data_IF_737913031894
#
_entry.id   IF_737913031894
#
_cell.length_a   1.000
_cell.length_b   1.000
_cell.length_c   1.000
_cell.angle_alpha   90.00
_cell.angle_beta   90.00
_cell.angle_gamma   90.00
#
_symmetry.space_group_name_H-M   'P 1'
#
loop_
_entity.id
_entity.type
_entity.pdbx_description
1 polymer ?
#
# COMPACT_ATOMS: atom_id res chain seq x y z
N UNK A 1 22.03 -10.68 17.46
CA UNK A 1 22.60 -9.36 16.69
C UNK A 1 21.47 -8.86 16.52
N UNK A 2 21.86 -7.71 16.83
CA UNK A 2 20.68 -6.31 17.73
C UNK A 2 20.21 -5.37 16.12
N UNK A 3 18.58 -5.54 16.15
CA UNK A 3 18.52 -4.77 14.71
C UNK A 3 18.78 -3.46 15.34
N UNK A 4 19.07 -2.42 14.42
CA UNK A 4 18.83 -0.97 14.20
C UNK A 4 17.46 -0.69 14.65
N UNK A 5 17.51 -0.11 15.99
CA UNK A 5 16.07 0.91 16.33
C UNK A 5 16.74 2.23 15.88
N UNK A 6 15.29 2.77 15.14
CA UNK A 6 15.46 4.60 14.69
C UNK A 6 15.37 5.02 16.21
N UNK A 7 15.88 6.43 16.08
CA UNK A 7 16.40 7.59 17.06
C UNK A 7 14.61 7.55 17.92
N UNK A 8 13.44 7.17 16.93
CA UNK A 8 12.17 7.25 17.79
C UNK A 8 12.02 6.06 18.50
N UNK A 9 13.15 4.57 18.56
CA UNK A 9 12.54 3.40 18.99
C UNK A 9 11.48 2.15 18.13
N UNK A 10 11.47 3.12 17.19
CA UNK A 10 10.84 2.58 15.53
C UNK A 10 11.68 1.48 15.18
N UNK A 11 10.83 0.40 14.82
CA UNK A 11 11.83 -0.58 14.42
C UNK A 11 11.56 -0.64 12.75
N UNK A 12 12.64 -0.39 11.66
CA UNK A 12 12.37 -0.40 10.41
C UNK A 12 11.61 -1.38 9.68
N UNK A 13 11.15 -1.36 8.61
CA UNK A 13 10.18 -2.62 7.81
C UNK A 13 10.91 -2.35 6.50
N UNK A 14 10.54 -1.28 5.88
CA UNK A 14 11.06 -1.33 4.23
C UNK A 14 11.92 0.26 4.60
N UNK A 15 13.21 0.03 3.96
CA UNK A 15 14.13 1.03 3.88
C UNK A 15 14.29 2.08 2.77
N UNK A 16 14.24 3.06 2.13
CA UNK A 16 14.18 3.17 0.81
C UNK A 16 16.06 4.25 1.07
N UNK A 17 17.31 3.88 0.02
CA UNK A 17 17.90 4.97 -0.17
C UNK A 17 18.16 5.50 -0.92
N UNK A 18 18.94 6.83 -1.59
CA UNK A 18 18.59 7.33 -2.37
C UNK A 18 18.61 6.97 -3.94
N UNK A 19 16.94 6.20 -3.57
CA UNK A 19 16.33 6.22 -5.20
C UNK A 19 16.21 7.35 -5.88
N UNK A 20 16.61 6.63 -6.97
CA UNK A 20 16.23 7.32 -8.44
C UNK A 20 15.37 6.50 -9.05
N UNK A 21 14.27 6.67 -9.81
CA UNK A 21 13.64 6.00 -10.19
C UNK A 21 13.35 7.12 -11.86
N UNK A 22 13.87 6.22 -12.67
CA UNK A 22 13.66 6.91 -14.35
C UNK A 22 13.46 5.99 -15.16
N UNK A 23 12.74 6.37 -16.25
CA UNK A 23 12.96 5.22 -17.75
C UNK A 23 13.30 6.04 -19.20
N UNK A 24 14.36 5.37 -19.60
CA UNK A 24 15.91 6.04 -20.25
C UNK A 24 15.77 7.33 -19.71
N UNK A 25 16.48 8.20 -20.66
CA UNK A 25 17.04 9.33 -19.65
C UNK A 25 15.87 10.61 -18.93
N UNK A 26 14.63 9.91 -18.87
CA UNK A 26 13.63 10.63 -18.33
C UNK A 26 13.20 10.59 -16.42
N UNK A 27 13.58 11.33 -15.86
CA UNK A 27 13.85 11.04 -14.61
C UNK A 27 12.33 11.40 -13.80
N UNK A 28 11.70 10.27 -13.18
CA UNK A 28 10.27 10.83 -12.56
C UNK A 28 10.98 11.29 -11.28
N UNK A 29 11.53 10.78 -10.29
CA UNK A 29 12.21 11.15 -9.35
C UNK A 29 12.95 10.83 -8.88
N UNK A 30 13.95 11.42 -7.93
CA UNK A 30 14.96 11.04 -7.05
C UNK A 30 15.90 11.47 -6.17
N UNK A 31 16.75 11.06 -5.48
CA UNK A 31 17.21 10.98 -3.80
C UNK A 31 16.01 11.13 -2.76
N UNK A 32 15.58 9.95 -3.10
CA UNK A 32 14.46 9.56 -2.41
C UNK A 32 14.91 8.61 -0.93
N UNK A 33 14.49 9.37 0.63
CA UNK A 33 15.35 8.78 1.35
C UNK A 33 14.34 8.39 2.73
N UNK A 34 13.50 7.77 2.51
CA UNK A 34 12.91 6.94 3.79
C UNK A 34 12.84 6.18 4.32
N UNK A 35 12.01 6.39 5.42
CA UNK A 35 11.50 4.72 6.00
C UNK A 35 10.17 4.56 6.51
N UNK A 36 9.84 3.39 6.66
CA UNK A 36 8.48 2.43 6.63
C UNK A 36 8.74 1.77 7.65
N UNK A 37 8.52 2.00 9.08
CA UNK A 37 8.27 1.38 10.40
C UNK A 37 7.25 0.13 10.82
N UNK A 38 7.29 -0.70 11.01
CA UNK A 38 6.74 -2.11 11.48
C UNK A 38 5.31 -1.31 12.05
N UNK A 39 3.95 -1.92 11.58
CA UNK A 39 2.79 -1.35 12.10
C UNK A 39 2.38 0.44 11.45
N UNK A 40 3.70 0.42 10.78
CA UNK A 40 2.93 2.20 9.98
C UNK A 40 2.03 1.59 9.47
N UNK A 41 0.98 2.90 9.06
CA UNK A 41 0.02 3.08 8.31
C UNK A 41 0.67 4.22 7.38
N UNK A 42 1.80 3.85 6.54
CA UNK A 42 2.74 4.74 5.64
C UNK A 42 2.07 5.34 4.63
N UNK A 43 2.08 6.70 4.22
CA UNK A 43 0.97 7.50 3.27
C UNK A 43 1.98 7.30 2.14
N UNK A 44 2.09 7.62 0.70
CA UNK A 44 2.91 8.38 -0.15
C UNK A 44 1.95 9.32 -0.82
N UNK A 45 2.07 10.38 -1.04
CA UNK A 45 1.06 11.64 -1.53
C UNK A 45 1.75 12.27 -1.84
N UNK A 46 1.00 13.22 -2.71
CA UNK A 46 1.61 14.04 -3.35
C UNK A 46 0.40 14.68 -4.99
N UNK A 47 1.10 15.28 -5.47
CA UNK A 47 0.15 15.53 -6.93
C UNK A 47 0.02 14.53 -7.91
N UNK A 48 -1.41 15.14 -8.60
CA UNK A 48 -1.40 13.72 -9.70
C UNK A 48 0.14 13.79 -10.62
N UNK A 49 0.33 12.86 -10.98
CA UNK A 49 1.80 12.29 -11.87
C UNK A 49 3.10 12.80 -11.30
N UNK A 50 2.56 12.93 -10.20
CA UNK A 50 4.28 13.19 -9.63
C UNK A 50 4.95 11.64 -8.92
N UNK A 51 4.33 10.75 -9.73
CA UNK A 51 5.36 8.91 -9.19
C UNK A 51 5.39 8.41 -7.95
N UNK A 52 3.79 8.44 -7.73
CA UNK A 52 3.36 7.90 -6.26
C UNK A 52 3.11 6.21 -6.84
N UNK A 53 2.45 6.22 -7.90
CA UNK A 53 2.38 4.30 -8.43
C UNK A 53 3.41 3.94 -8.94
N UNK A 54 4.47 4.65 -9.67
CA UNK A 54 5.80 4.46 -9.81
C UNK A 54 6.65 3.95 -8.73
N UNK A 55 6.82 4.94 -7.56
CA UNK A 55 7.55 4.76 -6.66
C UNK A 55 6.65 2.97 -5.82
N UNK A 56 5.76 3.03 -5.64
CA UNK A 56 5.01 1.98 -5.45
C UNK A 56 5.64 0.57 -6.68
N UNK A 57 5.54 0.86 -7.46
CA UNK A 57 6.02 -0.64 -8.29
C UNK A 57 7.32 -0.44 -8.46
N UNK A 58 8.45 0.39 -8.00
CA UNK A 58 9.80 0.02 -7.92
C UNK A 58 9.49 -1.08 -6.35
N UNK A 59 8.77 -0.67 -5.00
CA UNK A 59 8.93 -0.78 -4.02
C UNK A 59 8.56 -2.38 -3.81
N UNK A 60 7.34 -2.88 -4.65
CA UNK A 60 6.87 -4.17 -5.16
C UNK A 60 8.02 -4.87 -6.01
N UNK A 61 8.80 -4.48 -6.74
CA UNK A 61 9.77 -4.97 -7.77
C UNK A 61 9.09 -5.67 -9.04
N UNK A 62 8.20 -4.97 -9.60
CA UNK A 62 8.11 -4.80 -11.13
C UNK A 62 8.91 -3.26 -11.81
N UNK A 63 8.91 -2.69 -10.95
CA UNK A 63 10.16 -1.89 -12.01
C UNK A 63 11.69 -1.65 -11.18
N UNK A 64 12.57 -1.15 -11.88
CA UNK A 64 14.33 -1.62 -11.57
C UNK A 64 14.18 0.13 -11.30
N UNK A 65 15.05 0.43 -9.70
CA UNK A 65 15.70 1.43 -10.15
C UNK A 65 16.86 1.60 -10.85
N UNK A 66 17.07 3.24 -11.76
CA UNK A 66 18.22 3.71 -11.86
C UNK A 66 19.44 3.49 -11.08
N UNK A 67 18.85 3.95 -9.90
CA UNK A 67 19.99 4.44 -8.25
C UNK A 67 19.19 3.93 -7.47
N UNK A 68 20.15 3.66 -6.59
CA UNK A 68 19.56 3.62 -4.99
C UNK A 68 19.02 2.17 -4.58
N UNK A 69 18.58 2.43 -3.52
CA UNK A 69 18.25 0.48 -2.63
C UNK A 69 17.25 0.86 -2.31
N UNK A 70 16.54 -0.26 -2.36
CA UNK A 70 15.34 -0.67 -1.29
C UNK A 70 15.42 -2.12 -0.35
N UNK A 71 15.33 -1.74 0.78
CA UNK A 71 15.25 -2.95 1.98
C UNK A 71 14.31 -3.35 2.32
N UNK A 72 13.98 -4.57 2.44
CA UNK A 72 12.72 -5.16 3.51
C UNK A 72 13.68 -5.65 5.29
N UNK A 73 13.47 -5.05 5.74
CA UNK A 73 14.21 -5.07 7.36
C UNK A 73 15.62 -4.90 6.90
N UNK A 74 16.54 -5.89 6.79
CA UNK A 74 18.46 -5.97 6.75
C UNK A 74 18.57 -6.54 5.48
N UNK A 75 17.34 -7.04 4.44
CA UNK A 75 17.50 -7.32 3.46
C UNK A 75 17.79 -6.40 2.02
N UNK A 76 18.44 -6.30 1.63
CA UNK A 76 18.47 -5.44 -0.12
C UNK A 76 17.64 -6.08 -0.89
N UNK A 77 16.72 -5.86 -0.89
CA UNK A 77 15.85 -6.39 -2.20
C UNK A 77 16.40 -6.13 -3.62
N UNK A 78 17.10 -4.81 -3.32
CA UNK A 78 17.42 -4.30 -5.21
C UNK A 78 18.68 -4.72 -5.49
N UNK A 79 19.28 -5.62 -5.12
CA UNK A 79 20.42 -6.64 -5.14
C UNK A 79 19.68 -8.19 -5.09
N UNK A 80 18.67 -8.44 -4.30
CA UNK A 80 18.82 -10.23 -4.15
C UNK A 80 18.79 -10.40 -5.74
N UNK A 81 18.78 -11.62 -5.59
CA UNK A 81 18.34 -12.32 -7.00
C UNK A 81 16.95 -12.96 -7.25
N UNK A 82 16.39 -13.61 -8.13
CA UNK A 82 14.92 -13.67 -8.41
C UNK A 82 14.24 -14.41 -7.08
N UNK A 83 14.89 -15.65 -7.06
CA UNK A 83 14.14 -16.04 -5.79
C UNK A 83 14.32 -15.96 -4.72
N UNK A 84 15.51 -14.91 -3.96
CA UNK A 84 15.28 -14.17 -2.85
C UNK A 84 14.14 -13.35 -2.94
N UNK A 85 14.16 -12.45 -4.15
CA UNK A 85 12.72 -11.29 -3.94
C UNK A 85 11.43 -12.19 -3.85
N UNK A 86 11.00 -13.53 -4.66
CA UNK A 86 10.08 -13.88 -4.76
C UNK A 86 9.60 -14.32 -3.15
N UNK A 87 11.08 -14.69 -2.42
CA UNK A 87 10.55 -14.78 -1.14
C UNK A 87 9.92 -13.58 -0.01
N UNK A 88 11.16 -12.61 -0.74
CA UNK A 88 10.07 -11.28 -0.06
C UNK A 88 8.57 -10.96 -0.24
N UNK A 89 8.38 -10.83 -1.56
CA UNK A 89 7.33 -10.87 -2.05
C UNK A 89 6.25 -11.60 -1.74
N UNK A 90 6.43 -13.00 -1.54
CA UNK A 90 5.22 -13.48 -0.53
C UNK A 90 4.38 -13.10 0.89
N UNK A 91 5.06 -12.22 1.43
CA UNK A 91 5.10 -11.59 2.37
C UNK A 91 4.68 -10.08 2.34
N UNK A 92 4.19 -10.06 0.63
CA UNK A 92 3.49 -8.60 0.39
C UNK A 92 2.22 -8.98 -0.71
N UNK A 93 1.35 -8.06 0.00
CA UNK A 93 0.25 -7.93 -0.17
C UNK A 93 -0.04 -6.38 -1.37
N UNK A 94 -0.63 -6.80 -2.86
CA UNK A 94 -1.31 -5.70 -3.25
C UNK A 94 -2.41 -5.51 -3.36
N UNK A 95 -3.66 -4.35 -3.30
CA UNK A 95 -4.14 -3.63 -3.77
C UNK A 95 -4.21 -2.76 -5.06
N UNK A 96 -4.09 -3.13 -6.19
CA UNK A 96 -3.97 -1.68 -7.32
C UNK A 96 -5.31 -0.80 -7.32
N UNK A 97 -5.35 -0.33 -7.76
CA UNK A 97 -6.31 0.95 -7.77
C UNK A 97 -7.96 0.29 -8.09
N UNK A 98 -7.93 -0.31 -9.25
CA UNK A 98 -9.31 -1.08 -10.02
C UNK A 98 -9.39 -2.66 -8.83
N UNK A 99 -8.97 -2.83 -8.02
CA UNK A 99 -8.91 -3.82 -7.61
C UNK A 99 -8.38 -5.28 -7.86
N UNK A 100 -8.20 -5.34 -9.28
CA UNK A 100 -7.19 -6.23 -10.52
C UNK A 100 -7.70 -7.71 -10.35
N UNK A 101 -8.86 -7.56 -10.07
CA UNK A 101 -10.04 -8.77 -10.09
C UNK A 101 -9.81 -9.63 -11.12
N UNK A 102 -9.58 -10.95 -11.48
CA UNK A 102 -9.93 -11.73 -12.34
C UNK A 102 -11.46 -11.64 -12.80
N UNK A 103 -12.00 -11.35 -13.91
CA UNK A 103 -13.63 -11.07 -14.32
C UNK A 103 -13.68 -12.83 -14.48
N UNK A 104 -13.44 -13.80 -15.13
CA UNK A 104 -13.48 -15.17 -15.49
C UNK A 104 -13.69 -15.83 -13.80
N UNK A 105 -13.19 -15.42 -12.66
CA UNK A 105 -13.25 -16.26 -11.82
C UNK A 105 -14.11 -15.43 -10.86
N UNK A 106 -14.74 -16.06 -9.61
CA UNK A 106 -15.41 -16.15 -8.25
C UNK A 106 -14.67 -15.14 -7.64
N UNK A 107 -15.14 -14.83 -6.12
CA UNK A 107 -14.48 -14.31 -5.67
C UNK A 107 -13.54 -15.10 -4.79
N UNK A 108 -14.02 -16.21 -4.62
CA UNK A 108 -13.24 -17.31 -3.55
C UNK A 108 -12.00 -17.45 -4.60
N UNK A 109 -12.64 -17.97 -5.83
CA UNK A 109 -11.18 -18.23 -7.01
C UNK A 109 -10.01 -17.69 -7.17
N UNK A 110 -10.58 -15.98 -6.96
CA UNK A 110 -9.83 -15.36 -7.12
C UNK A 110 -8.79 -15.39 -5.40
N UNK A 111 -9.06 -15.13 -4.58
CA UNK A 111 -8.43 -15.17 -3.46
C UNK A 111 -7.51 -16.80 -3.38
N UNK A 112 -8.17 -17.59 -3.73
CA UNK A 112 -7.37 -19.05 -3.91
C UNK A 112 -6.53 -19.34 -4.75
N UNK A 113 -6.17 -18.71 -6.03
CA UNK A 113 -5.25 -18.51 -6.67
C UNK A 113 -4.17 -18.47 -6.04
N UNK A 114 -3.79 -17.63 -5.32
CA UNK A 114 -2.62 -17.69 -4.50
C UNK A 114 -1.96 -18.66 -3.29
N UNK A 115 -3.37 -19.08 -3.55
CA UNK A 115 -3.01 -19.87 -1.92
C UNK A 115 -2.53 -21.33 -2.96
N UNK A 116 -3.30 -21.82 -4.11
CA UNK A 116 -3.03 -22.84 -4.91
C UNK A 116 -1.57 -22.86 -5.40
N UNK A 117 -0.87 -21.59 -5.91
CA UNK A 117 0.52 -21.42 -6.10
C UNK A 117 1.48 -21.34 -5.14
N UNK A 118 0.90 -21.24 -3.38
CA UNK A 118 1.95 -20.83 -2.52
C UNK A 118 1.89 -21.40 -1.31
N UNK A 119 1.02 -22.66 -1.24
CA UNK A 119 0.90 -23.46 -0.11
C UNK A 119 0.44 -24.56 -0.20
N UNK A 120 0.44 -25.97 0.01
CA UNK A 120 -0.02 -27.37 -0.11
C UNK A 120 -1.18 -27.71 0.31
N UNK A 121 -2.37 -26.56 0.59
CA UNK A 121 -3.67 -26.66 1.70
C UNK A 121 -4.52 -27.47 0.02
N UNK A 122 -5.99 -28.66 0.50
CA UNK A 122 -6.75 -29.00 -0.20
C UNK A 122 -7.23 -27.47 -1.25
N UNK A 123 -8.24 -28.16 -1.79
CA UNK A 123 -9.28 -27.54 -2.53
C UNK A 123 -10.40 -27.00 -1.49
N UNK A 124 -10.56 -27.82 -0.45
CA UNK A 124 -11.56 -27.44 0.65
C UNK A 124 -10.95 -26.61 1.06
N UNK A 125 -9.64 -26.73 1.79
CA UNK A 125 -8.87 -25.46 2.95
C UNK A 125 -9.15 -24.27 2.55
N UNK A 126 -8.46 -24.25 0.77
CA UNK A 126 -8.05 -22.81 -0.28
C UNK A 126 -9.90 -22.47 0.12
N UNK A 127 -10.78 -23.09 0.02
CA UNK A 127 -11.99 -22.62 -0.08
C UNK A 127 -12.34 -21.80 0.95
N UNK A 128 -12.25 -22.75 2.31
CA UNK A 128 -12.45 -22.34 3.71
C UNK A 128 -11.63 -20.73 4.04
N UNK A 129 -10.19 -20.74 3.64
CA UNK A 129 -9.88 -19.67 3.94
C UNK A 129 -10.23 -18.76 3.19
N UNK A 130 -10.11 -18.70 1.57
CA UNK A 130 -10.99 -17.57 0.90
C UNK A 130 -12.28 -17.26 1.37
N UNK A 131 -12.73 -17.80 2.25
CA UNK A 131 -14.43 -17.46 2.74
C UNK A 131 -14.41 -16.85 3.63
N UNK A 132 -13.00 -17.43 5.25
CA UNK A 132 -12.95 -16.12 5.91
C UNK A 132 -12.19 -15.04 5.35
N UNK A 133 -11.12 -14.92 4.62
CA UNK A 133 -10.45 -13.57 4.04
C UNK A 133 -12.06 -12.49 3.48
N UNK A 134 -12.88 -12.99 2.61
CA UNK A 134 -14.30 -12.66 2.38
C UNK A 134 -14.71 -12.15 3.17
N UNK A 135 -14.85 -12.63 4.80
CA UNK A 135 -15.72 -12.27 5.96
C UNK A 135 -15.16 -10.95 6.34
N UNK A 136 -13.54 -11.43 6.47
CA UNK A 136 -13.01 -10.16 6.97
C UNK A 136 -12.82 -8.72 6.72
N UNK A 137 -13.82 -8.52 5.16
CA UNK A 137 -14.08 -7.91 4.55
C UNK A 137 -15.74 -7.33 4.46
N UNK A 138 -16.30 -8.55 5.18
CA UNK A 138 -17.81 -8.18 5.49
C UNK A 138 -17.99 -8.61 4.07
N UNK A 139 -17.72 -9.58 3.22
CA UNK A 139 -17.94 -10.33 2.23
C UNK A 139 -18.58 -11.50 2.04
N UNK A 140 -18.69 -11.89 3.32
CA UNK A 140 -19.52 -13.42 3.91
C UNK A 140 -20.66 -13.74 2.79
N UNK A 141 -20.76 -14.79 2.77
CA UNK A 141 -21.64 -15.32 1.54
C UNK A 141 -21.88 -14.74 -0.01
N UNK A 142 -20.39 -13.96 -0.66
CA UNK A 142 -20.65 -14.08 -1.92
C UNK A 142 -19.28 -14.48 -2.53
N UNK A 143 -19.04 -15.68 -2.24
CA UNK A 143 -17.77 -16.18 -2.59
C UNK A 143 -17.81 -16.71 -4.10
N UNK A 144 -19.39 -17.29 -4.26
CA UNK A 144 -19.33 -17.38 -5.29
C UNK A 144 -19.77 -16.49 -7.08
N UNK A 145 -19.96 -15.41 -6.14
CA UNK A 145 -20.23 -13.96 -7.03
C UNK A 145 -18.87 -14.10 -7.97
N UNK A 146 -19.31 -13.39 -8.94
CA UNK A 146 -18.31 -12.78 -10.20
C UNK A 146 -17.72 -11.21 -10.04
N UNK A 147 -16.82 -10.61 -10.31
CA UNK A 147 -16.55 -9.14 -10.11
C UNK A 147 -17.56 -8.32 -10.64
N UNK A 148 -18.43 -9.08 -11.81
CA UNK A 148 -19.34 -8.50 -12.43
C UNK A 148 -20.68 -8.11 -12.01
N UNK A 149 -20.96 -8.86 -10.73
CA UNK A 149 -21.73 -9.17 -10.19
C UNK A 149 -22.31 -8.16 -9.01
N UNK A 150 -21.41 -7.44 -8.90
CA UNK A 150 -21.08 -7.07 -7.16
C UNK A 150 -20.69 -5.05 -7.40
N UNK A 151 -20.73 -4.15 -6.51
CA UNK A 151 -20.71 -3.06 -6.35
C UNK A 151 -18.93 -2.82 -7.03
N UNK A 152 -18.79 -1.93 -7.02
CA UNK A 152 -17.37 -1.27 -7.25
C UNK A 152 -16.43 -0.82 -6.04
N UNK A 153 -17.26 -0.92 -4.66
CA UNK A 153 -16.92 -1.36 -3.15
C UNK A 153 -16.44 -2.21 -2.91
N UNK A 154 -17.27 -2.99 -3.18
CA UNK A 154 -17.24 -4.39 -2.97
C UNK A 154 -16.41 -5.49 -3.67
N UNK A 155 -16.00 -4.63 -4.96
CA UNK A 155 -15.09 -5.23 -6.08
C UNK A 155 -13.43 -5.02 -5.52
N UNK A 156 -13.62 -3.49 -4.29
CA UNK A 156 -12.53 -3.20 -3.66
C UNK A 156 -12.34 -3.74 -2.58
N UNK A 157 -13.06 -4.28 -2.05
CA UNK A 157 -12.75 -5.04 -0.89
C UNK A 157 -12.18 -6.54 -0.56
N UNK A 158 -12.85 -7.27 -2.02
CA UNK A 158 -12.78 -8.04 -2.64
C UNK A 158 -10.77 -8.71 -3.11
N UNK A 159 -10.74 -7.26 -3.66
CA UNK A 159 -9.65 -6.98 -4.03
C UNK A 159 -8.30 -6.97 -2.90
N UNK A 160 -9.14 -6.73 -1.52
CA UNK A 160 -8.22 -6.21 -0.32
C UNK A 160 -8.32 -7.44 -0.08
N UNK A 161 -9.13 -8.68 0.17
CA UNK A 161 -9.44 -9.62 0.92
C UNK A 161 -8.23 -10.68 -0.18
N UNK A 162 -8.48 -10.75 -1.69
CA UNK A 162 -7.29 -11.57 -1.97
C UNK A 162 -5.71 -10.69 -1.58
N UNK A 163 -5.58 -9.46 -1.37
CA UNK A 163 -4.45 -9.05 -1.09
C UNK A 163 -3.74 -9.85 0.13
N UNK A 164 -4.90 -10.09 0.93
CA UNK A 164 -4.41 -10.54 2.39
C UNK A 164 -4.40 -12.47 2.15
N UNK A 165 -4.74 -12.90 1.14
CA UNK A 165 -4.70 -14.28 0.75
C UNK A 165 -3.37 -15.36 1.67
N UNK A 166 -2.21 -14.47 1.86
CA UNK A 166 -1.03 -15.30 2.24
C UNK A 166 -0.76 -15.01 3.50
N UNK A 167 -1.52 -13.79 4.07
CA UNK A 167 -1.30 -13.13 5.65
C UNK A 167 -0.13 -12.41 5.45
N UNK A 168 0.17 -11.02 4.92
CA UNK A 168 1.15 -10.61 4.33
C UNK A 168 1.50 -9.75 5.38
N UNK A 169 2.81 -9.39 5.61
CA UNK A 169 3.58 -8.52 6.84
C UNK A 169 3.10 -6.90 6.34
N UNK A 170 3.34 -6.59 4.77
CA UNK A 170 3.07 -5.55 4.33
C UNK A 170 2.12 -5.22 3.12
N UNK A 171 1.04 -4.87 3.04
CA UNK A 171 0.07 -4.37 2.35
C UNK A 171 0.23 -3.21 1.59
N UNK A 172 0.35 -2.75 0.12
CA UNK A 172 0.53 -2.24 -0.39
C UNK A 172 -1.22 -1.65 -1.09
N UNK A 173 -1.69 -0.10 -1.22
CA UNK A 173 -3.01 0.16 -1.74
C UNK A 173 -2.22 1.49 -2.32
N UNK A 174 -2.72 1.53 -3.55
CA UNK A 174 -2.61 2.14 -5.06
C UNK A 174 -4.09 2.75 -4.87
N UNK A 175 -4.25 4.03 -4.52
CA UNK A 175 -5.62 4.64 -4.42
C UNK A 175 -7.08 3.95 -3.73
N UNK A 176 -6.68 3.82 -2.76
CA UNK A 176 -7.31 2.55 -2.62
C UNK A 176 -9.00 2.60 -2.52
N UNK A 177 -9.50 4.08 -2.47
CA UNK A 177 -10.79 5.03 -2.11
C UNK A 177 -11.10 5.58 -3.57
N UNK A 178 -10.22 5.88 -4.65
CA UNK A 178 -10.85 6.15 -5.62
C UNK A 178 -11.81 5.92 -6.75
N UNK A 179 -12.91 6.83 -6.71
CA UNK A 179 -13.73 6.63 -7.12
C UNK A 179 -14.87 5.80 -6.88
N UNK A 180 -14.65 6.07 -4.94
CA UNK A 180 -16.06 5.33 -3.92
C UNK A 180 -16.76 6.94 -3.32
N UNK A 181 -17.87 6.80 -3.18
CA UNK A 181 -18.29 7.75 -2.52
C UNK A 181 -17.95 8.05 -0.33
N UNK A 182 -18.13 9.13 -0.71
CA UNK A 182 -17.43 9.57 0.71
C UNK A 182 -17.33 8.32 1.95
N UNK A 183 -18.82 7.85 2.25
CA UNK A 183 -19.13 6.63 3.23
C UNK A 183 -18.71 5.77 2.96
N UNK A 184 -18.43 4.96 1.46
CA UNK A 184 -17.72 3.96 1.10
C UNK A 184 -16.11 3.85 1.31
N UNK A 185 -15.31 5.15 0.96
CA UNK A 185 -14.31 5.58 1.58
C UNK A 185 -13.88 5.41 2.57
N UNK A 186 -14.89 6.03 3.79
CA UNK A 186 -14.26 6.26 5.28
C UNK A 186 -14.57 4.73 5.78
N UNK A 187 -15.93 3.70 4.99
CA UNK A 187 -15.73 2.14 5.98
C UNK A 187 -14.11 1.31 5.19
N UNK A 188 -13.67 2.06 3.92
CA UNK A 188 -12.71 1.41 3.64
C UNK A 188 -11.54 1.56 4.43
N UNK A 189 -11.39 3.22 5.18
CA UNK A 189 -10.63 3.88 6.13
C UNK A 189 -10.37 3.09 7.37
N UNK A 190 -11.46 3.02 7.86
CA UNK A 190 -11.70 1.98 9.06
C UNK A 190 -11.35 0.51 8.89
N UNK A 191 -11.58 0.16 7.85
CA UNK A 191 -11.43 -1.68 7.61
C UNK A 191 -9.76 -1.56 7.44
N UNK A 192 -9.23 -0.36 6.79
CA UNK A 192 -7.90 -0.65 6.36
C UNK A 192 -7.06 -0.65 7.86
N UNK A 193 -7.11 0.12 9.26
CA UNK A 193 -6.65 0.09 10.63
C UNK A 193 -7.55 -0.76 10.98
N UNK A 194 -8.24 -1.60 11.10
CA UNK A 194 -8.98 -2.84 11.52
C UNK A 194 -7.84 -4.39 11.15
N UNK A 195 -7.59 -4.04 10.07
CA UNK A 195 -6.53 -4.91 9.60
C UNK A 195 -5.43 -4.78 9.82
N UNK A 196 -4.79 -3.81 9.86
CA UNK A 196 -3.28 -3.41 10.57
C UNK A 196 -3.25 -3.70 11.62
N UNK A 197 -4.09 -3.41 12.83
CA UNK A 197 -4.26 -3.62 14.18
C UNK A 197 -4.35 -5.20 14.49
N UNK A 198 -4.95 -5.51 13.65
CA UNK A 198 -5.35 -7.11 14.06
C UNK A 198 -4.26 -8.14 13.40
N UNK A 199 -3.91 -7.66 12.27
CA UNK A 199 -2.47 -8.80 11.43
C UNK A 199 -1.11 -8.29 12.24
N UNK A 200 -1.46 -7.21 12.87
CA UNK A 200 0.05 -6.41 12.87
C UNK A 200 0.95 -6.13 11.88
N UNK A 201 0.17 -5.73 10.92
CA UNK A 201 0.78 -5.76 9.22
C UNK A 201 0.99 -3.81 9.15
N UNK A 202 2.32 -3.88 8.44
CA UNK A 202 2.28 -2.71 7.79
C UNK A 202 1.68 -2.47 6.57
N UNK A 203 1.22 -0.81 6.83
CA UNK A 203 0.11 -0.58 5.57
C UNK A 203 1.00 0.48 4.46
N UNK A 204 1.16 0.31 3.39
CA UNK A 204 1.85 1.60 2.49
C UNK A 204 0.21 2.05 1.86
N UNK A 205 0.30 3.21 1.69
CA UNK A 205 -1.16 3.76 1.04
C UNK A 205 -0.35 4.90 -0.01
N UNK A 206 -0.74 4.83 -1.49
CA UNK A 206 -0.23 5.96 -2.77
C UNK A 206 -2.22 6.40 -2.66
N UNK A 207 -2.15 7.88 -2.00
CA UNK A 207 -3.05 8.01 -2.20
C UNK A 207 -2.86 9.54 -2.22
N UNK A 208 -3.79 10.69 -2.79
CA UNK A 208 -4.07 11.69 -3.19
C UNK A 208 -5.70 12.43 -2.06
N UNK A 209 -6.13 11.65 -1.52
CA UNK A 209 -7.29 12.10 -0.84
C UNK A 209 -7.04 12.14 0.67
N UNK A 210 -7.00 13.44 1.15
CA UNK A 210 -6.68 14.01 2.20
C UNK A 210 -7.15 13.77 3.33
N UNK A 211 -8.56 13.73 3.08
CA UNK A 211 -9.36 12.98 3.69
C UNK A 211 -9.25 11.76 4.60
N UNK A 212 -8.91 10.70 3.83
CA UNK A 212 -8.08 9.52 4.36
C UNK A 212 -6.89 9.33 4.77
N UNK A 213 -5.89 10.29 4.27
CA UNK A 213 -4.30 10.94 4.61
C UNK A 213 -4.31 11.02 6.45
N UNK A 214 -5.57 12.32 6.38
CA UNK A 214 -5.38 12.50 7.71
C UNK A 214 -6.39 11.45 8.47
N UNK A 215 -6.85 11.20 8.32
CA UNK A 215 -7.83 10.22 9.41
C UNK A 215 -6.77 8.42 9.60
N UNK A 216 -6.04 8.12 8.70
CA UNK A 216 -5.48 6.76 8.72
C UNK A 216 -4.08 6.92 8.93
N UNK A 217 -3.65 7.87 8.20
CA UNK A 217 -1.74 8.13 8.29
C UNK A 217 -1.12 8.76 9.34
N UNK A 218 -0.04 7.76 10.11
CA UNK A 218 0.92 7.76 10.93
C UNK A 218 2.08 8.50 10.97
N UNK A 219 2.46 8.24 9.32
CA UNK A 219 3.69 8.41 8.67
C UNK A 219 3.67 8.55 7.38
N UNK A 220 4.70 9.63 6.73
CA UNK A 220 3.96 9.86 5.50
C UNK A 220 5.43 10.47 4.74
N UNK A 221 5.50 10.35 3.00
CA UNK A 221 6.11 11.04 2.21
C UNK A 221 5.59 12.06 1.16
N UNK A 222 5.81 13.27 0.96
CA UNK A 222 5.48 13.95 -0.13
C UNK A 222 6.39 14.28 -1.09
N UNK A 223 6.23 13.59 -2.28
CA UNK A 223 6.40 14.03 -3.56
C UNK A 223 5.74 15.21 -4.13
N UNK A 224 7.37 15.69 -4.63
CA UNK A 224 6.81 17.21 -5.07
C UNK A 224 7.53 16.93 -6.78
N UNK A 225 6.47 17.13 -7.87
CA UNK A 225 7.00 17.18 -9.04
C UNK A 225 7.35 18.31 -9.70
N UNK A 226 7.82 19.32 -9.37
CA UNK A 226 8.67 20.34 -9.66
C UNK A 226 10.16 20.17 -9.34
N UNK A 227 9.95 19.73 -7.97
CA UNK A 227 11.31 19.48 -7.56
C UNK A 227 11.89 17.85 -7.99
N UNK A 228 11.08 16.64 -8.57
CA UNK A 228 11.29 15.76 -9.02
C UNK A 228 11.64 14.74 -7.58
N UNK A 229 11.72 15.29 -6.52
CA UNK A 229 12.47 14.97 -4.88
C UNK A 229 11.05 14.62 -3.91
N UNK A 230 11.34 14.13 -2.83
CA UNK A 230 10.70 14.24 -1.63
C UNK A 230 11.03 15.66 -1.18
N UNK A 231 9.99 16.29 -0.38
CA UNK A 231 10.08 17.56 -0.18
C UNK A 231 9.85 17.85 1.59
N UNK A 232 9.18 16.47 2.12
CA UNK A 232 9.00 16.33 3.58
C UNK A 232 8.11 14.86 3.49
N UNK A 233 8.62 14.54 4.84
CA UNK A 233 8.22 13.61 5.50
C UNK A 233 7.79 13.03 6.96
N UNK A 234 7.14 12.47 7.51
CA UNK A 234 6.21 12.19 8.87
C UNK A 234 4.94 12.38 9.19
N UNK A 235 4.88 12.39 10.08
CA UNK A 235 3.15 12.36 10.35
C UNK A 235 1.94 13.51 9.64
N UNK A 236 1.20 13.19 8.85
CA UNK A 236 0.52 13.84 8.05
C UNK A 236 -0.31 15.29 9.07
N UNK A 237 -0.22 15.30 9.97
CA UNK A 237 -1.69 16.34 10.84
C UNK A 237 -0.46 17.54 11.24
N UNK A 238 0.91 16.75 11.73
CA UNK A 238 1.95 17.45 12.16
C UNK A 238 2.46 18.13 10.60
N UNK A 239 2.88 17.44 9.97
CA UNK A 239 3.04 18.18 8.48
C UNK A 239 1.98 19.18 7.86
N UNK A 240 0.46 18.94 7.81
CA UNK A 240 -0.33 19.78 8.21
C UNK A 240 -0.20 21.16 9.20
N UNK A 241 -0.03 21.01 10.14
CA UNK A 241 0.35 22.00 10.92
C UNK A 241 1.87 22.68 10.88
N UNK A 242 2.76 22.03 10.81
CA UNK A 242 3.85 22.56 11.15
C UNK A 242 5.23 22.27 9.77
N UNK A 243 5.01 22.21 8.88
CA UNK A 243 5.54 22.07 7.52
C UNK A 243 6.50 23.15 7.29
N UNK A 244 7.60 23.52 6.88
CA UNK A 244 8.05 24.70 6.53
C UNK A 244 7.60 25.00 4.99
N UNK A 245 7.51 23.68 4.34
CA UNK A 245 7.27 23.75 2.68
C UNK A 245 5.69 24.03 2.29
N UNK A 246 5.44 25.66 1.72
CA UNK A 246 4.21 26.42 1.76
C UNK A 246 2.86 25.34 1.09
N UNK A 247 4.17 24.58 -0.34
CA UNK A 247 3.33 23.17 -0.65
C UNK A 247 2.02 21.98 -0.48
N UNK A 248 3.03 21.42 0.56
CA UNK A 248 2.62 20.95 1.68
C UNK A 248 1.19 20.97 3.06
N UNK A 249 1.51 22.17 3.29
CA UNK A 249 0.28 22.84 4.31
C UNK A 249 -0.75 22.78 2.73
N UNK A 250 -0.41 23.51 1.94
CA UNK A 250 -1.79 23.81 0.90
C UNK A 250 -2.42 22.51 0.40
N UNK A 251 -1.70 21.45 0.08
CA UNK A 251 -1.98 20.31 -0.41
C UNK A 251 -3.14 19.71 0.68
N UNK A 252 -2.50 19.35 1.88
CA UNK A 252 -3.88 18.61 3.79
C UNK A 252 -4.25 19.93 3.96
N UNK A 253 -3.97 20.89 3.73
CA UNK A 253 -5.37 21.96 4.06
C UNK A 253 -6.46 21.34 3.37
N UNK A 254 -6.51 21.24 1.83
CA UNK A 254 -7.96 21.39 0.87
C UNK A 254 -8.81 20.31 1.36
N UNK A 255 -8.40 19.33 2.19
CA UNK A 255 -9.33 18.24 2.90
C UNK A 255 -10.34 18.90 3.94
N UNK A 256 -9.82 19.93 4.18
CA UNK A 256 -10.77 20.78 5.64
C UNK A 256 -11.56 21.70 5.09
N UNK A 257 -11.16 22.25 3.54
CA UNK A 257 -12.28 23.24 2.92
C UNK A 257 -13.57 22.10 2.18
N UNK A 258 -13.31 21.28 2.26
CA UNK A 258 -14.09 19.97 1.44
C UNK A 258 -15.37 19.93 3.13
N UNK A 259 -15.16 19.84 3.97
CA UNK A 259 -15.87 19.83 5.43
C UNK A 259 -16.77 20.36 6.29
N UNK A 260 -16.70 21.94 5.48
CA UNK A 260 -17.40 22.97 5.68
C UNK A 260 -18.73 23.13 4.55
#
# INVERSE_FOLDING_TARGET
>A
MGQAINGNGARPHITVRDLTMAYGSFVVMRDLDFTINHGDVFIVMGGSGCGKSTLLRHLIGLDEPAKGEIFYGDENFTQADSARRQEILRRVGVLFQSGALWSSMTLAENIGLLLEEYTDLSAEEIREVASLKLALVGLKGFEDYYPSEISGGMQKRAGLARAMALDPEVLFFDEPSAGLDPISARLLDELILELRDSLGATVVVVTHEVASILAIGNNSVFLDVDSNTMIASGHPKELLARSADPKVRRFLARGQEERR
#
